data_IF_737860095783
#
_entry.id   IF_737860095783
#
_cell.length_a   1.000
_cell.length_b   1.000
_cell.length_c   1.000
_cell.angle_alpha   90.00
_cell.angle_beta   90.00
_cell.angle_gamma   90.00
#
_symmetry.space_group_name_H-M   'P 1'
#
loop_
_entity.id
_entity.type
_entity.pdbx_description
1 polymer ?
#
# COMPACT_ATOMS: atom_id res chain seq x y z
N UNK A 1 0.24 18.14 -0.20
CA UNK A 1 -0.10 17.21 0.40
C UNK A 1 -1.00 16.75 0.72
N UNK A 2 -1.17 15.61 0.30
CA UNK A 2 -2.40 14.55 0.50
C UNK A 2 -2.35 14.05 1.64
N UNK A 3 -2.77 14.85 2.93
CA UNK A 3 -2.93 13.94 4.27
C UNK A 3 -3.64 12.63 4.65
N UNK A 4 -2.85 12.01 4.97
CA UNK A 4 -3.69 10.59 5.59
C UNK A 4 -5.14 11.21 5.89
N UNK A 5 -5.47 12.06 6.38
CA UNK A 5 -6.98 12.21 7.33
C UNK A 5 -7.74 12.75 6.23
N UNK A 6 -7.62 12.72 5.30
CA UNK A 6 -8.70 12.72 4.12
C UNK A 6 -9.10 12.67 2.90
N UNK A 7 -8.09 11.26 3.00
CA UNK A 7 -8.07 10.12 1.74
C UNK A 7 -9.10 8.39 2.69
N UNK A 8 -9.92 8.37 1.69
CA UNK A 8 -10.87 7.23 2.10
C UNK A 8 -11.12 6.38 0.88
N UNK A 9 -12.05 4.98 1.03
CA UNK A 9 -12.48 4.45 -0.04
C UNK A 9 -13.16 4.94 -1.31
N UNK A 10 -13.86 6.67 -0.40
CA UNK A 10 -14.55 7.18 -1.60
C UNK A 10 -13.92 7.94 -2.84
N UNK A 11 -12.85 8.28 -1.86
CA UNK A 11 -12.11 9.49 -2.87
C UNK A 11 -10.55 9.12 -3.01
N UNK A 12 -10.22 7.62 -3.19
CA UNK A 12 -8.70 7.74 -3.42
C UNK A 12 -8.21 7.43 -4.33
N UNK A 13 -9.15 7.68 -5.25
CA UNK A 13 -9.31 6.72 -6.86
C UNK A 13 -9.16 8.26 -7.94
N UNK A 14 -8.90 9.69 -6.91
CA UNK A 14 -8.41 10.59 -7.62
C UNK A 14 -6.98 11.02 -6.80
N UNK A 15 -7.07 10.97 -5.47
CA UNK A 15 -6.04 10.86 -4.62
C UNK A 15 -4.54 10.30 -4.57
N UNK A 16 -4.76 8.84 -5.13
CA UNK A 16 -3.94 7.89 -4.98
C UNK A 16 -4.65 6.85 -5.64
N UNK A 17 -4.62 7.25 -6.75
CA UNK A 17 -5.19 5.82 -7.55
C UNK A 17 -4.45 4.52 -7.50
N UNK A 18 -3.11 4.24 -7.93
CA UNK A 18 -2.23 3.58 -8.25
C UNK A 18 -2.29 2.57 -6.76
N UNK A 19 -1.61 3.27 -5.44
CA UNK A 19 -1.30 2.80 -3.83
C UNK A 19 -2.73 2.71 -3.52
N UNK A 20 -3.84 3.38 -3.40
CA UNK A 20 -5.28 3.66 -3.40
C UNK A 20 -6.27 2.19 -3.12
N UNK A 21 -5.92 1.61 -5.20
CA UNK A 21 -6.27 0.05 -5.76
C UNK A 21 -5.88 -0.81 -4.57
N UNK A 22 -4.23 -0.66 -4.47
CA UNK A 22 -3.67 -2.10 -3.77
C UNK A 22 -4.07 -1.91 -2.61
N UNK A 23 -4.17 -1.01 -1.88
CA UNK A 23 -4.86 -0.99 -0.28
C UNK A 23 -6.54 -1.63 -0.41
N UNK A 24 -7.48 -0.93 -1.01
CA UNK A 24 -8.57 -1.55 -1.24
C UNK A 24 -8.52 -3.06 -1.99
N UNK A 25 -7.76 -3.40 -2.91
CA UNK A 25 -7.21 -4.78 -2.65
C UNK A 25 -6.96 -5.87 -1.78
N UNK A 26 -6.34 -5.24 -0.88
CA UNK A 26 -6.32 -6.19 0.01
C UNK A 26 -7.46 -6.94 0.79
N UNK A 27 -7.98 -8.15 -0.03
CA UNK A 27 -9.04 -9.06 0.13
C UNK A 27 -8.67 -9.70 2.09
N UNK A 28 -9.71 -10.34 2.22
CA UNK A 28 -9.82 -10.73 3.33
C UNK A 28 -9.15 -12.31 3.52
N UNK A 29 -8.05 -12.78 4.14
CA UNK A 29 -7.00 -13.64 4.67
C UNK A 29 -6.19 -13.65 3.66
N UNK A 30 -5.76 -12.39 2.84
CA UNK A 30 -4.71 -12.61 2.37
C UNK A 30 -3.09 -13.15 2.36
N UNK A 31 -2.99 -13.05 3.96
CA UNK A 31 -1.78 -13.57 4.52
C UNK A 31 -1.86 -15.01 4.58
N UNK A 32 -3.10 -15.66 4.21
CA UNK A 32 -2.73 -16.99 4.04
C UNK A 32 -2.43 -17.66 2.59
N UNK A 33 -2.14 -16.66 1.81
CA UNK A 33 -1.60 -16.90 0.73
C UNK A 33 -0.39 -16.42 0.34
N UNK A 34 -0.12 -15.20 0.82
CA UNK A 34 0.90 -14.41 0.98
C UNK A 34 1.73 -14.70 2.23
N UNK A 35 3.31 -14.13 1.94
CA UNK A 35 4.33 -14.08 3.70
C UNK A 35 4.01 -13.12 4.28
N UNK A 36 3.92 -12.34 3.21
CA UNK A 36 4.45 -10.98 3.75
C UNK A 36 3.27 -9.43 2.75
N UNK A 37 3.16 -8.48 3.19
CA UNK A 37 2.37 -7.72 2.50
C UNK A 37 3.14 -7.36 1.04
N UNK A 38 4.96 -7.52 1.26
CA UNK A 38 5.43 -6.93 0.15
C UNK A 38 5.74 -7.98 -1.00
N UNK A 39 5.28 -9.60 -0.84
CA UNK A 39 4.74 -10.34 -1.20
C UNK A 39 3.43 -9.92 -2.04
N UNK A 40 2.46 -9.44 -1.48
CA UNK A 40 1.15 -9.25 -1.87
C UNK A 40 1.54 -7.99 -3.29
N UNK A 41 1.75 -6.61 -2.73
CA UNK A 41 2.33 -5.71 -3.45
C UNK A 41 3.19 -6.38 -4.54
N UNK A 42 4.17 -7.31 -4.82
CA UNK A 42 4.66 -7.92 -5.76
C UNK A 42 3.41 -8.33 -6.95
N UNK A 43 2.45 -9.71 -6.20
CA UNK A 43 1.26 -9.91 -6.67
C UNK A 43 0.18 -9.01 -7.75
N UNK A 44 0.30 -7.86 -6.48
CA UNK A 44 -0.75 -6.77 -7.38
C UNK A 44 -0.17 -6.26 -8.41
N UNK A 45 1.16 -5.68 -8.52
CA UNK A 45 1.67 -4.83 -9.57
C UNK A 45 2.32 -5.66 -10.49
N UNK A 46 2.24 -7.12 -10.38
CA UNK A 46 1.97 -7.71 -12.11
C UNK A 46 1.42 -6.95 -13.13
N UNK A 47 1.93 -6.96 -14.25
CA UNK A 47 1.87 -6.30 -15.68
C UNK A 47 1.69 -4.54 -15.80
N UNK A 48 2.09 -4.03 -14.19
CA UNK A 48 2.63 -2.55 -14.39
C UNK A 48 3.89 -2.36 -14.91
N UNK A 49 3.84 -1.12 -15.78
CA UNK A 49 4.66 -0.50 -16.50
C UNK A 49 5.44 0.68 -15.18
N UNK A 50 6.85 0.58 -16.10
CA UNK A 50 7.64 1.16 -15.28
C UNK A 50 7.03 3.02 -14.76
N UNK A 51 6.18 3.51 -15.51
CA UNK A 51 5.62 4.87 -15.15
C UNK A 51 4.57 4.59 -14.23
N UNK A 52 4.15 3.45 -14.09
CA UNK A 52 3.04 3.25 -13.01
C UNK A 52 3.74 2.69 -11.18
N UNK A 53 5.07 1.92 -11.65
CA UNK A 53 5.89 1.87 -10.54
C UNK A 53 6.30 3.39 -9.50
N UNK A 54 7.05 3.73 -10.70
CA UNK A 54 7.34 5.21 -10.43
C UNK A 54 6.12 6.38 -9.38
N UNK A 55 4.99 5.93 -10.62
CA UNK A 55 3.52 6.58 -10.11
C UNK A 55 3.16 6.83 -8.20
N UNK A 56 2.98 5.16 -8.66
CA UNK A 56 2.61 4.35 -6.93
C UNK A 56 3.50 4.92 -6.02
N UNK A 57 4.74 5.34 -6.67
CA UNK A 57 5.97 5.63 -5.61
C UNK A 57 6.05 6.69 -5.15
N UNK A 58 5.64 7.68 -5.83
CA UNK A 58 4.69 8.92 -5.70
C UNK A 58 3.72 9.37 -4.67
N UNK A 59 2.64 8.28 -5.01
CA UNK A 59 1.88 8.70 -4.04
C UNK A 59 1.79 8.04 -2.13
N UNK A 60 2.57 7.13 -2.68
CA UNK A 60 3.40 6.78 -1.01
C UNK A 60 3.61 7.67 -0.63
N UNK A 61 4.82 8.76 -0.70
CA UNK A 61 5.88 9.63 -0.60
C UNK A 61 4.50 10.98 -0.39
N UNK A 62 3.99 11.12 -0.51
CA UNK A 62 2.66 11.86 -1.04
C UNK A 62 1.94 11.64 0.47
N UNK A 63 1.78 10.42 0.79
CA UNK A 63 1.25 10.43 2.33
C UNK A 63 1.61 10.53 3.37
N UNK A 64 3.14 10.83 3.10
CA UNK A 64 4.29 11.36 4.70
C UNK A 64 3.37 10.21 5.68
N UNK A 65 3.64 8.71 5.74
CA UNK A 65 3.42 8.32 6.45
C UNK A 65 3.72 8.00 7.75
N UNK A 66 5.13 8.28 7.49
CA UNK A 66 6.74 8.41 8.84
C UNK A 66 5.91 9.54 9.53
N UNK A 67 5.51 10.39 8.71
CA UNK A 67 5.04 11.46 9.87
C UNK A 67 3.73 11.81 10.50
N UNK A 68 2.80 11.06 10.64
CA UNK A 68 2.07 10.76 10.93
C UNK A 68 1.76 9.91 12.08
N UNK A 69 0.95 10.27 13.15
CA UNK A 69 0.27 9.79 14.22
C UNK A 69 0.12 8.05 14.13
N UNK A 70 -0.02 7.08 14.70
CA UNK A 70 -0.14 5.69 14.54
C UNK A 70 -1.75 5.41 14.59
N UNK A 71 -2.71 6.16 15.65
CA UNK A 71 -3.85 6.34 15.63
C UNK A 71 -4.58 7.15 13.78
N UNK A 72 -3.56 7.81 13.52
CA UNK A 72 -3.97 8.52 11.97
C UNK A 72 -3.55 7.70 11.06
N UNK A 73 -2.76 6.54 11.20
CA UNK A 73 -2.31 5.76 10.39
C UNK A 73 -3.52 4.22 10.37
N UNK A 74 -3.79 3.90 11.37
CA UNK A 74 -4.63 2.77 11.51
C UNK A 74 -6.29 3.38 10.85
N UNK A 75 -6.60 5.17 11.57
CA UNK A 75 -8.08 5.18 10.69
C UNK A 75 -8.03 5.80 9.42
N UNK A 76 -6.77 5.70 8.46
CA UNK A 76 -6.84 6.12 7.47
C UNK A 76 -6.73 4.53 6.80
N UNK A 77 -6.06 3.37 6.98
CA UNK A 77 -6.32 2.18 7.03
C UNK A 77 -7.81 1.94 6.65
N UNK A 78 -8.66 1.94 8.05
CA UNK A 78 -9.96 1.57 8.19
C UNK A 78 -10.68 2.48 7.53
N UNK A 79 -10.37 3.36 6.99
CA UNK A 79 -11.51 4.18 5.77
C UNK A 79 -11.05 3.96 4.66
N UNK A 80 -9.84 3.43 3.93
CA UNK A 80 -9.68 2.10 3.00
C UNK A 80 -10.15 1.24 2.52
N UNK A 81 -11.13 0.77 3.75
CA UNK A 81 -11.45 -0.48 3.90
C UNK A 81 -10.21 -2.00 4.19
N UNK A 82 -8.89 -1.68 4.32
CA UNK A 82 -7.89 -2.29 3.98
C UNK A 82 -8.05 -3.37 5.02
N UNK A 83 -8.14 -4.76 4.42
CA UNK A 83 -8.22 -5.85 5.35
C UNK A 83 -6.80 -6.43 5.50
N UNK A 84 -6.10 -5.85 6.97
CA UNK A 84 -5.12 -5.65 7.58
C UNK A 84 -5.18 -6.57 9.08
N UNK A 85 -4.83 -7.77 8.77
CA UNK A 85 -4.60 -8.40 10.55
C UNK A 85 -3.21 -7.79 11.20
N UNK A 86 -4.10 -7.12 12.65
CA UNK A 86 -3.57 -6.65 13.44
C UNK A 86 -2.20 -7.52 14.15
N UNK A 87 -2.43 -8.90 13.54
CA UNK A 87 -1.83 -10.00 13.96
C UNK A 87 -0.51 -10.26 13.46
N UNK A 88 0.13 -9.96 12.61
CA UNK A 88 1.31 -9.66 11.86
C UNK A 88 2.11 -8.07 12.14
N UNK A 89 1.40 -7.23 12.59
CA UNK A 89 1.83 -5.79 13.29
C UNK A 89 1.32 -4.50 13.36
N UNK A 90 1.50 -3.58 13.33
CA UNK A 90 0.64 -2.35 13.33
C UNK A 90 0.58 -1.67 11.98
N UNK A 91 -0.67 -0.96 11.56
CA UNK A 91 -0.94 -0.80 10.39
C UNK A 91 0.33 0.34 9.63
N UNK A 92 1.05 1.20 10.83
CA UNK A 92 2.12 1.58 9.95
C UNK A 92 3.28 0.63 9.72
N UNK A 93 3.12 -0.36 10.47
CA UNK A 93 4.68 -1.42 10.23
C UNK A 93 4.25 -2.30 8.59
N UNK A 94 2.58 -1.99 8.21
CA UNK A 94 2.31 -2.46 6.99
C UNK A 94 2.09 -1.79 5.56
N UNK A 95 1.96 -0.66 5.99
CA UNK A 95 2.14 0.62 5.14
C UNK A 95 4.02 0.88 5.37
N UNK A 96 4.88 0.66 6.00
CA UNK A 96 6.33 0.99 5.59
C UNK A 96 7.21 -0.23 4.93
N UNK A 97 6.51 -1.31 5.03
CA UNK A 97 6.75 -2.97 4.34
C UNK A 97 6.04 -2.23 2.95
N UNK A 98 5.03 -2.01 2.60
CA UNK A 98 4.25 -1.74 1.14
C UNK A 98 5.34 -0.68 0.74
N UNK A 99 5.66 0.50 1.27
CA UNK A 99 6.09 1.70 0.54
C UNK A 99 7.73 1.47 0.45
N UNK A 100 8.37 0.67 1.19
CA UNK A 100 9.77 -0.23 0.99
C UNK A 100 9.79 -0.80 -0.27
N UNK A 101 8.80 -1.90 -0.80
CA UNK A 101 8.37 -2.61 -1.51
C UNK A 101 8.42 -1.64 -2.80
N UNK A 102 7.51 -0.74 -2.71
CA UNK A 102 6.87 0.05 -4.11
C UNK A 102 8.45 0.93 -4.49
N UNK A 103 9.26 1.21 -3.57
CA UNK A 103 10.52 2.48 -3.48
C UNK A 103 11.46 1.31 -4.52
N UNK A 104 11.57 -0.03 -4.46
CA UNK A 104 12.68 -1.16 -4.24
C UNK A 104 12.02 -1.28 -5.96
N UNK A 105 10.88 -1.33 -5.98
CA UNK A 105 10.24 -1.68 -7.83
C UNK A 105 9.89 -0.31 -8.66
N UNK A 106 10.08 0.78 -7.94
CA UNK A 106 10.35 1.77 -8.55
C UNK A 106 12.05 2.17 -9.23
N UNK A 107 12.34 1.78 -8.29
CA UNK A 107 13.91 1.62 -8.52
C UNK A 107 14.58 0.49 -9.36
N UNK A 108 13.83 -0.28 -10.28
CA UNK A 108 13.52 -0.88 -10.69
C UNK A 108 14.34 -2.82 -10.02
N UNK A 109 13.92 -3.04 -9.17
CA UNK A 109 13.86 -4.31 -8.28
C UNK A 109 12.68 -5.09 -9.41
N UNK A 110 12.73 -6.71 -9.55
CA UNK A 110 12.30 -7.65 -10.27
C UNK A 110 11.14 -8.03 -8.85
N UNK A 111 9.70 -7.86 -9.57
CA UNK A 111 8.36 -8.58 -8.56
C UNK A 111 8.78 -9.80 -8.08
N UNK A 112 8.47 -10.59 -7.22
CA UNK A 112 8.19 -11.99 -7.60
C UNK A 112 7.54 -12.72 -8.24
N UNK A 113 7.72 -13.89 -9.11
CA UNK A 113 6.22 -14.56 -9.76
C UNK A 113 5.67 -15.43 -8.72
N UNK A 114 4.26 -15.35 -8.70
CA UNK A 114 3.89 -16.44 -8.06
C UNK A 114 3.06 -17.48 -9.08
N UNK A 115 3.17 -18.71 -9.37
CA UNK A 115 2.77 -19.81 -10.07
C UNK A 115 1.09 -20.05 -9.82
#
# INVERSE_FOLDING_TARGET
>A
MTGLTKIGYENYSEAIPLLGGFLENLYQHWWDDYSSVADYVDFYVDGFSREELAGMSKEFVSLDADGAEDREVDAFLRRMNANYRLGSGSGRALLREVGKRVEELADGAVPKVFD
#
